data_IF_816077882024
#
_entry.id   IF_816077882024
#
_cell.length_a   1.000
_cell.length_b   1.000
_cell.length_c   1.000
_cell.angle_alpha   90.00
_cell.angle_beta   90.00
_cell.angle_gamma   90.00
#
_symmetry.space_group_name_H-M   'P 1'
#
loop_
_entity.id
_entity.type
_entity.pdbx_description
1 polymer ?
#
# COMPACT_ATOMS: atom_id res chain seq x y z
N UNK A 1 26.45 86.01 -30.93
CA UNK A 1 26.25 84.65 -31.30
C UNK A 1 26.88 83.46 -30.72
N UNK A 2 26.16 82.72 -29.52
CA UNK A 2 26.51 82.01 -28.41
C UNK A 2 26.78 80.43 -29.24
N UNK A 3 27.41 79.58 -29.41
CA UNK A 3 27.13 78.17 -30.05
C UNK A 3 27.46 77.55 -28.69
N UNK A 4 26.05 76.88 -28.46
CA UNK A 4 25.46 75.53 -27.62
C UNK A 4 26.17 74.30 -28.09
N UNK A 5 27.26 73.70 -27.22
CA UNK A 5 27.73 71.90 -27.67
C UNK A 5 26.84 71.34 -26.71
N UNK A 6 25.92 70.63 -27.13
CA UNK A 6 25.52 69.76 -26.41
C UNK A 6 26.10 68.22 -26.48
N UNK A 7 26.33 68.35 -24.81
CA UNK A 7 27.33 66.48 -24.98
C UNK A 7 26.52 65.73 -24.71
N UNK A 8 25.94 64.73 -25.29
CA UNK A 8 25.31 63.85 -25.30
C UNK A 8 26.23 62.58 -24.41
N UNK A 9 25.59 62.45 -23.35
CA UNK A 9 26.03 61.22 -22.25
C UNK A 9 25.28 59.93 -22.66
N UNK A 10 26.37 59.04 -23.48
CA UNK A 10 25.60 57.72 -23.20
C UNK A 10 25.62 56.68 -21.95
N UNK A 11 24.57 56.61 -21.30
CA UNK A 11 24.30 55.89 -20.45
C UNK A 11 24.30 54.44 -21.21
N UNK A 12 25.52 53.39 -20.67
CA UNK A 12 25.49 51.98 -21.14
C UNK A 12 24.75 51.37 -19.79
N UNK A 13 23.51 51.10 -19.94
CA UNK A 13 22.94 50.03 -19.65
C UNK A 13 23.09 48.60 -19.59
N UNK A 14 24.10 48.39 -18.69
CA UNK A 14 24.34 46.73 -18.77
C UNK A 14 23.04 45.72 -18.26
N UNK A 15 22.80 44.75 -19.26
CA UNK A 15 21.48 44.13 -19.05
C UNK A 15 22.07 42.94 -18.08
N UNK A 16 21.54 43.17 -16.77
CA UNK A 16 22.24 41.94 -16.43
C UNK A 16 20.79 40.47 -16.26
N UNK A 17 21.34 39.88 -17.56
CA UNK A 17 20.73 38.43 -17.72
C UNK A 17 20.87 37.54 -16.64
N UNK A 18 20.15 37.99 -15.87
CA UNK A 18 20.17 36.60 -14.41
C UNK A 18 19.88 35.21 -15.16
N UNK A 19 20.83 34.58 -14.69
CA UNK A 19 20.63 33.36 -15.23
C UNK A 19 20.06 32.72 -13.82
N UNK A 20 18.67 32.36 -14.17
CA UNK A 20 17.85 32.02 -13.48
C UNK A 20 17.96 30.47 -13.41
N UNK A 21 18.99 29.60 -12.11
CA UNK A 21 18.82 28.36 -12.23
C UNK A 21 17.52 27.94 -12.56
N UNK A 22 16.82 27.15 -12.98
CA UNK A 22 15.38 26.53 -12.84
C UNK A 22 15.95 25.40 -12.00
N UNK A 23 15.36 26.21 -10.76
CA UNK A 23 14.88 25.03 -9.40
C UNK A 23 13.58 23.78 -10.58
N UNK A 24 14.66 22.49 -10.76
CA UNK A 24 13.77 21.54 -11.15
C UNK A 24 13.05 21.18 -9.97
N UNK A 25 11.26 21.61 -10.09
CA UNK A 25 10.35 21.24 -8.80
C UNK A 25 10.84 19.33 -9.02
N UNK A 26 11.74 19.19 -7.93
CA UNK A 26 11.46 17.54 -7.11
C UNK A 26 10.48 17.19 -7.58
N UNK A 27 10.19 15.99 -8.40
CA UNK A 27 8.28 15.19 -8.50
C UNK A 27 8.10 15.07 -7.43
N UNK A 28 6.63 15.02 -6.69
CA UNK A 28 6.37 14.71 -5.05
C UNK A 28 6.93 13.51 -4.67
N UNK A 29 7.27 13.15 -2.96
CA UNK A 29 7.63 12.52 -2.63
C UNK A 29 7.16 11.35 -2.16
N UNK A 30 7.58 9.87 -1.83
CA UNK A 30 6.49 8.70 -1.75
C UNK A 30 5.59 9.35 -0.47
N UNK A 31 5.69 9.78 0.65
CA UNK A 31 5.07 10.10 1.73
C UNK A 31 4.27 11.24 1.15
N UNK A 32 4.56 12.19 0.77
CA UNK A 32 3.62 12.86 -0.02
C UNK A 32 2.50 12.78 -0.67
N UNK A 33 3.13 11.68 -1.53
CA UNK A 33 1.69 11.01 -2.21
C UNK A 33 0.90 9.91 -1.81
N UNK A 34 1.48 9.26 -0.56
CA UNK A 34 0.74 8.18 0.45
C UNK A 34 -0.16 9.06 1.63
N UNK A 35 0.45 10.25 1.97
CA UNK A 35 -0.53 10.98 2.78
C UNK A 35 -1.94 11.23 2.29
N UNK A 36 -2.40 11.38 0.83
CA UNK A 36 -3.64 11.09 0.15
C UNK A 36 -4.63 10.15 0.52
N UNK A 37 -3.63 8.90 0.75
CA UNK A 37 -4.19 7.77 1.00
C UNK A 37 -4.76 7.26 2.75
N UNK A 38 -4.88 8.32 3.44
CA UNK A 38 -4.97 8.57 5.10
C UNK A 38 -6.06 8.35 5.71
N UNK A 39 -6.87 9.34 4.60
CA UNK A 39 -8.55 9.56 4.94
C UNK A 39 -9.19 7.69 4.91
N UNK A 40 -8.66 6.76 4.61
CA UNK A 40 -9.27 5.15 4.07
C UNK A 40 -8.35 4.05 4.84
N UNK A 41 -7.12 4.85 4.74
CA UNK A 41 -6.23 3.23 4.88
C UNK A 41 -5.61 3.69 6.56
N UNK A 42 -5.99 5.41 6.82
CA UNK A 42 -5.39 5.58 8.44
C UNK A 42 -3.92 6.18 8.23
N UNK A 43 -3.45 6.67 9.51
CA UNK A 43 -2.38 7.31 9.17
C UNK A 43 -1.10 6.53 9.04
N UNK A 44 -0.19 6.25 8.18
CA UNK A 44 1.07 5.94 8.00
C UNK A 44 0.39 4.54 7.48
N UNK A 45 -0.64 4.12 6.40
CA UNK A 45 -1.42 3.20 6.12
C UNK A 45 -1.84 2.05 7.24
N UNK A 46 -1.60 2.36 8.54
CA UNK A 46 -2.77 1.32 9.15
C UNK A 46 -4.26 1.68 9.29
N UNK A 47 -4.95 1.34 8.94
CA UNK A 47 -6.71 1.36 8.63
C UNK A 47 -7.20 1.40 10.25
N UNK A 48 -8.00 2.16 10.28
CA UNK A 48 -8.93 2.16 11.73
C UNK A 48 -10.37 1.31 10.83
N UNK A 49 -10.21 0.58 10.02
CA UNK A 49 -11.65 -0.31 9.63
C UNK A 49 -12.76 0.45 9.36
N UNK A 50 -13.22 -0.26 9.27
CA UNK A 50 -13.43 -2.29 9.02
C UNK A 50 -13.17 -2.62 7.58
N UNK A 51 -13.66 -1.66 6.44
CA UNK A 51 -13.92 -2.03 5.24
C UNK A 51 -12.35 -2.00 4.58
N UNK A 52 -11.77 -0.68 4.48
CA UNK A 52 -10.79 -0.98 4.26
C UNK A 52 -9.52 -1.27 4.94
N UNK A 53 -8.11 -1.80 3.95
CA UNK A 53 -6.93 -2.54 4.58
C UNK A 53 -6.42 -1.59 5.10
N UNK A 54 -5.55 -2.19 5.88
CA UNK A 54 -4.37 -1.41 6.15
C UNK A 54 -3.26 -2.18 4.99
N UNK A 55 -2.53 -1.11 4.62
CA UNK A 55 -1.65 -0.92 3.35
C UNK A 55 -0.10 -1.00 3.94
N UNK A 56 0.02 -0.62 5.51
CA UNK A 56 1.60 -0.58 5.73
C UNK A 56 2.05 -1.60 5.77
N UNK A 57 3.15 -2.09 5.88
CA UNK A 57 4.18 -3.23 5.26
C UNK A 57 4.06 -4.09 4.15
N UNK A 58 3.02 -3.40 3.19
CA UNK A 58 2.83 -4.00 1.90
C UNK A 58 4.19 -4.21 1.29
N UNK A 59 4.00 -5.47 0.59
CA UNK A 59 5.41 -5.74 -0.35
C UNK A 59 5.18 -4.12 -1.84
N UNK A 60 6.01 -3.75 -2.10
CA UNK A 60 6.08 -2.86 -3.08
C UNK A 60 5.50 -3.62 -4.52
N UNK A 61 5.64 -4.78 -4.97
CA UNK A 61 4.99 -5.10 -6.02
C UNK A 61 4.07 -5.63 -6.11
N UNK A 62 3.47 -5.79 -4.74
CA UNK A 62 2.11 -6.43 -4.93
C UNK A 62 1.24 -5.05 -4.20
N UNK A 63 1.87 -3.85 -3.96
CA UNK A 63 1.56 -2.87 -3.81
C UNK A 63 1.28 -2.24 -5.39
N UNK A 64 1.88 -1.84 -6.13
CA UNK A 64 1.93 -1.65 -7.39
C UNK A 64 0.92 -2.35 -8.54
N UNK A 65 1.13 -3.40 -8.32
CA UNK A 65 0.60 -4.42 -8.90
C UNK A 65 -1.22 -4.59 -8.64
N UNK A 66 -1.24 -4.47 -7.51
CA UNK A 66 -2.61 -3.72 -6.76
C UNK A 66 -3.29 -2.86 -7.57
N UNK A 67 -2.83 -1.54 -7.81
CA UNK A 67 -3.21 -0.49 -8.30
C UNK A 67 -3.24 -0.31 -9.76
N UNK A 68 -2.60 -1.25 -10.62
CA UNK A 68 -2.04 -0.90 -11.90
C UNK A 68 -3.72 -1.83 -12.31
N UNK A 69 -3.62 -2.97 -11.44
CA UNK A 69 -5.47 -3.93 -11.47
C UNK A 69 -6.66 -3.34 -10.98
N UNK A 70 -6.52 -2.53 -10.84
CA UNK A 70 -7.49 -1.27 -10.08
C UNK A 70 -8.15 -0.07 -11.20
N UNK A 71 -6.60 0.42 -11.86
CA UNK A 71 -6.24 1.42 -12.44
C UNK A 71 -7.03 0.33 -13.92
N UNK A 72 -6.52 -0.33 -14.65
CA UNK A 72 -7.01 -1.22 -15.65
C UNK A 72 -8.99 -1.68 -15.81
N UNK A 73 -9.07 -1.75 -14.45
CA UNK A 73 -10.82 -2.78 -14.12
C UNK A 73 -10.45 -3.97 -14.28
N UNK A 74 -9.52 -4.75 -14.21
CA UNK A 74 -9.05 -5.85 -13.83
C UNK A 74 -9.46 -6.54 -12.48
N UNK A 75 -9.69 -5.66 -11.21
CA UNK A 75 -9.57 -5.97 -10.05
C UNK A 75 -11.10 -5.21 -9.67
N UNK A 76 -12.15 -5.60 -9.76
CA UNK A 76 -13.08 -4.77 -8.88
C UNK A 76 -13.10 -4.33 -8.00
N UNK A 77 -13.52 -3.21 -7.91
CA UNK A 77 -13.69 -1.81 -6.59
C UNK A 77 -14.69 -0.68 -6.57
N UNK A 78 -15.23 -0.62 -5.45
CA UNK A 78 -16.11 0.68 -5.29
C UNK A 78 -15.39 1.88 -5.73
N UNK A 79 -14.25 2.21 -5.00
CA UNK A 79 -13.84 3.75 -5.09
C UNK A 79 -12.12 3.30 -5.74
N UNK A 80 -11.33 2.32 -5.46
CA UNK A 80 -10.06 2.26 -5.88
C UNK A 80 -9.81 2.52 -6.91
N UNK A 81 -10.64 2.14 -8.17
CA UNK A 81 -10.18 1.96 -9.27
C UNK A 81 -10.59 3.44 -9.80
N UNK A 82 -10.74 4.35 -8.77
CA UNK A 82 -11.41 5.71 -9.64
C UNK A 82 -10.25 6.54 -9.25
N UNK A 83 -9.39 6.08 -7.79
CA UNK A 83 -8.30 6.98 -7.12
C UNK A 83 -7.03 6.64 -7.64
N UNK A 84 -7.21 5.34 -8.05
CA UNK A 84 -6.12 5.04 -8.61
C UNK A 84 -5.38 5.23 -9.74
N UNK A 85 -5.95 5.92 -10.43
CA UNK A 85 -6.26 6.21 -12.27
C UNK A 85 -5.42 7.64 -12.15
N UNK A 86 -5.43 8.72 -11.04
CA UNK A 86 -5.00 9.63 -10.91
C UNK A 86 -3.30 9.67 -10.40
N UNK A 87 -2.73 8.20 -10.26
CA UNK A 87 -1.41 8.09 -10.15
C UNK A 87 -0.68 7.51 -11.77
N UNK A 88 0.41 7.81 -11.90
CA UNK A 88 1.71 6.99 -12.48
C UNK A 88 2.04 5.84 -12.03
N UNK A 89 2.89 5.35 -12.80
CA UNK A 89 3.54 3.95 -12.54
C UNK A 89 4.60 4.39 -11.47
N UNK A 90 5.14 5.01 -11.96
CA UNK A 90 6.62 5.27 -11.16
C UNK A 90 5.89 6.27 -9.65
N UNK A 91 4.84 6.96 -9.63
CA UNK A 91 4.49 7.46 -8.48
C UNK A 91 3.95 6.27 -7.63
N UNK A 92 3.15 5.23 -8.11
CA UNK A 92 2.88 4.25 -7.30
C UNK A 92 3.46 3.42 -7.20
N UNK A 93 5.33 3.54 -7.60
CA UNK A 93 6.67 2.58 -6.96
C UNK A 93 6.61 3.49 -5.35
N UNK A 94 6.78 4.90 -5.72
CA UNK A 94 7.01 5.69 -4.55
C UNK A 94 6.57 5.56 -3.57
N UNK A 95 5.32 5.39 -3.68
CA UNK A 95 4.12 5.12 -2.74
C UNK A 95 4.40 3.76 -1.94
N UNK A 96 4.57 2.37 -3.12
CA UNK A 96 4.67 1.05 -2.51
C UNK A 96 5.78 0.90 -1.64
N UNK A 97 7.09 1.98 -2.00
CA UNK A 97 8.27 1.55 -1.11
C UNK A 97 7.93 2.14 0.42
N UNK A 98 7.23 3.35 0.38
CA UNK A 98 6.79 4.19 1.30
C UNK A 98 6.18 3.44 2.27
N UNK A 99 5.16 2.84 1.57
CA UNK A 99 4.20 1.78 2.95
C UNK A 99 4.77 0.74 3.30
N UNK A 100 5.58 0.00 2.47
CA UNK A 100 6.29 -1.06 3.18
C UNK A 100 7.60 -0.94 4.36
N UNK A 101 7.81 0.34 4.09
CA UNK A 101 8.60 0.88 5.10
C UNK A 101 8.05 1.32 6.67
N UNK A 102 6.52 1.13 6.66
CA UNK A 102 5.68 1.35 7.74
C UNK A 102 5.63 0.31 8.41
N UNK A 103 5.27 0.78 9.93
CA UNK A 103 5.30 -0.33 10.85
C UNK A 103 3.29 -1.18 10.46
N UNK A 104 3.75 -2.23 10.47
CA UNK A 104 2.12 -2.57 10.41
C UNK A 104 1.63 -3.13 12.14
N UNK A 105 0.58 -2.57 12.22
CA UNK A 105 -0.52 -2.73 13.46
C UNK A 105 -1.46 -3.15 12.99
N UNK A 106 -1.66 -4.77 13.72
CA UNK A 106 -2.85 -5.37 13.96
C UNK A 106 -4.07 -5.05 14.14
N UNK A 107 -5.31 -5.36 13.41
CA UNK A 107 -6.62 -4.73 13.57
C UNK A 107 -6.88 -5.12 15.13
N UNK A 108 -7.53 -4.42 15.86
CA UNK A 108 -8.22 -5.08 17.21
C UNK A 108 -9.28 -4.89 17.12
N UNK A 109 -10.04 -6.09 16.74
CA UNK A 109 -11.62 -6.89 16.45
C UNK A 109 -12.05 -7.92 16.61
N UNK A 110 -12.85 -7.88 17.03
CA UNK A 110 -13.77 -9.49 17.74
C UNK A 110 -13.49 -10.60 16.74
N UNK A 111 -13.36 -11.84 17.65
CA UNK A 111 -13.65 -12.96 16.25
C UNK A 111 -13.76 -14.11 17.59
N UNK A 112 -14.10 -15.42 16.28
CA UNK A 112 -14.78 -16.64 17.43
C UNK A 112 -13.09 -17.38 17.80
N UNK A 113 -13.32 -17.05 19.32
CA UNK A 113 -11.93 -17.97 19.26
C UNK A 113 -12.09 -18.86 19.33
N UNK A 114 -13.13 -20.02 19.19
CA UNK A 114 -13.09 -21.32 19.33
C UNK A 114 -12.85 -21.73 18.05
N UNK A 115 -12.86 -21.03 17.27
CA UNK A 115 -12.17 -21.41 15.49
C UNK A 115 -10.91 -21.66 15.18
N UNK A 116 -10.09 -20.79 15.69
CA UNK A 116 -8.58 -19.97 16.06
C UNK A 116 -8.03 -21.16 15.72
N UNK A 117 -7.86 -22.35 16.31
CA UNK A 117 -6.86 -23.69 16.38
C UNK A 117 -7.21 -24.30 15.05
N UNK A 118 -8.39 -24.82 14.33
CA UNK A 118 -9.26 -25.20 13.23
C UNK A 118 -8.50 -24.13 12.42
N UNK A 119 -8.43 -22.72 12.65
CA UNK A 119 -8.00 -22.20 11.11
C UNK A 119 -6.52 -22.35 11.54
N UNK A 120 -6.22 -22.23 12.23
CA UNK A 120 -4.69 -22.38 12.07
C UNK A 120 -4.03 -23.68 11.14
N UNK A 121 -4.86 -24.60 11.80
CA UNK A 121 -4.11 -26.05 11.06
C UNK A 121 -5.00 -25.91 9.52
N UNK A 122 -5.75 -25.16 9.09
CA UNK A 122 -6.27 -24.64 7.48
C UNK A 122 -5.17 -24.37 6.95
N UNK A 123 -4.88 -23.21 7.71
CA UNK A 123 -3.90 -21.72 6.69
C UNK A 123 -2.59 -23.00 6.81
N UNK A 124 -1.89 -24.03 7.68
CA UNK A 124 -0.66 -24.91 7.11
C UNK A 124 -1.26 -25.79 6.18
N UNK A 125 -2.30 -26.29 6.31
CA UNK A 125 -2.79 -27.32 5.07
C UNK A 125 -2.39 -26.82 3.68
N UNK A 126 -3.75 -25.72 3.98
CA UNK A 126 -3.38 -25.11 2.49
C UNK A 126 -2.99 -23.97 2.13
N UNK A 127 -2.56 -23.24 2.77
CA UNK A 127 -2.50 -21.75 2.66
C UNK A 127 -0.90 -21.22 2.58
N UNK A 128 -0.05 -21.85 3.86
CA UNK A 128 0.88 -21.60 4.19
C UNK A 128 2.30 -21.72 3.09
N UNK A 129 2.09 -22.39 1.98
CA UNK A 129 2.71 -22.55 1.22
C UNK A 129 3.31 -20.64 0.51
N UNK A 130 1.68 -20.31 0.37
CA UNK A 130 1.91 -19.16 -0.43
C UNK A 130 1.96 -17.80 0.75
N UNK A 131 1.37 -18.19 1.87
CA UNK A 131 1.07 -17.50 2.75
C UNK A 131 2.00 -17.41 3.97
N UNK A 132 3.15 -17.46 3.83
CA UNK A 132 4.13 -18.03 4.90
C UNK A 132 4.27 -17.31 6.17
N UNK A 133 4.22 -18.07 7.17
CA UNK A 133 4.08 -17.44 8.85
C UNK A 133 2.93 -16.89 8.79
N UNK A 134 2.30 -17.56 9.00
CA UNK A 134 0.62 -17.47 9.00
C UNK A 134 -0.35 -15.93 8.26
N UNK A 135 0.83 -15.88 7.34
CA UNK A 135 0.28 -14.85 6.84
C UNK A 135 0.29 -13.32 7.13
N UNK A 136 1.67 -13.20 8.09
CA UNK A 136 1.96 -11.74 8.31
C UNK A 136 3.07 -10.93 7.68
N UNK A 137 3.50 -9.92 7.76
CA UNK A 137 4.49 -9.14 6.97
C UNK A 137 6.02 -10.15 6.97
N UNK A 138 6.38 -9.86 6.37
CA UNK A 138 7.69 -10.53 6.21
C UNK A 138 8.59 -9.66 5.03
N UNK A 139 9.20 -8.55 5.45
CA UNK A 139 9.84 -7.48 4.58
C UNK A 139 10.89 -8.17 3.89
N UNK A 140 11.53 -9.22 4.62
CA UNK A 140 12.46 -9.84 3.42
C UNK A 140 12.32 -10.75 2.80
N UNK A 141 10.98 -11.07 2.20
CA UNK A 141 10.27 -11.86 1.35
C UNK A 141 9.63 -11.07 0.22
N UNK A 142 9.95 -11.36 -1.27
CA UNK A 142 9.06 -10.69 -2.01
C UNK A 142 7.81 -11.25 -2.41
N UNK A 143 6.89 -11.04 -2.70
CA UNK A 143 5.62 -11.19 -3.06
C UNK A 143 4.71 -11.83 -2.02
N UNK A 144 4.94 -11.04 -1.31
CA UNK A 144 3.71 -11.37 0.10
C UNK A 144 2.87 -10.49 0.25
N UNK A 145 1.75 -11.77 0.95
CA UNK A 145 0.16 -10.88 1.22
C UNK A 145 0.00 -11.48 2.59
N UNK A 146 -0.18 -9.62 2.87
CA UNK A 146 -0.53 -9.38 4.46
C UNK A 146 -1.79 -10.03 4.78
N UNK A 147 -2.25 -11.16 5.66
CA UNK A 147 -3.73 -11.35 5.95
C UNK A 147 -3.74 -11.68 7.89
N UNK A 148 -2.55 -12.17 8.30
CA UNK A 148 -2.79 -11.84 9.78
C UNK A 148 -2.75 -10.34 10.65
N UNK A 149 -3.62 -10.25 10.96
CA UNK A 149 -4.15 -8.97 11.91
C UNK A 149 -4.66 -7.79 10.56
N UNK A 150 -5.11 -8.31 9.69
CA UNK A 150 -5.63 -7.68 8.81
C UNK A 150 -7.95 -7.51 9.03
N UNK A 151 -8.13 -6.33 8.99
CA UNK A 151 -9.24 -5.96 8.88
C UNK A 151 -10.12 -7.63 8.40
N UNK A 152 -11.23 -8.39 9.50
CA UNK A 152 -12.03 -9.49 8.77
C UNK A 152 -13.27 -8.69 7.60
N UNK A 153 -13.78 -7.85 7.85
CA UNK A 153 -14.71 -7.28 6.37
C UNK A 153 -14.08 -7.44 5.20
N UNK A 154 -13.13 -6.83 5.38
CA UNK A 154 -12.33 -6.46 3.88
C UNK A 154 -11.61 -7.86 3.87
N UNK A 155 -11.04 -9.08 4.87
CA UNK A 155 -10.84 -10.30 4.28
C UNK A 155 -12.06 -11.01 3.46
N UNK A 156 -13.32 -10.82 3.96
CA UNK A 156 -14.34 -11.30 3.63
C UNK A 156 -14.87 -10.90 2.01
N UNK A 157 -14.80 -9.63 2.24
CA UNK A 157 -15.35 -9.01 0.76
C UNK A 157 -14.18 -9.31 -0.59
N UNK A 158 -13.24 -9.45 0.22
CA UNK A 158 -11.38 -10.12 -0.77
C UNK A 158 -12.41 -11.74 -1.26
N UNK A 159 -12.16 -12.18 -0.44
CA UNK A 159 -12.65 -13.99 -0.87
C UNK A 159 -14.16 -13.68 -1.33
N UNK A 160 -15.06 -12.87 -1.04
CA UNK A 160 -16.04 -12.67 -1.45
C UNK A 160 -16.29 -12.65 -3.07
N UNK A 161 -15.02 -11.67 -3.40
CA UNK A 161 -14.82 -11.13 -4.71
C UNK A 161 -14.17 -12.02 -5.72
N UNK A 162 -13.30 -12.66 -4.87
CA UNK A 162 -12.57 -14.35 -5.77
C UNK A 162 -13.41 -15.29 -6.10
N UNK A 163 -14.53 -15.33 -5.35
CA UNK A 163 -15.66 -16.41 -5.79
C UNK A 163 -16.60 -15.61 -6.85
N UNK A 164 -17.02 -14.72 -6.44
CA UNK A 164 -17.51 -13.90 -7.32
C UNK A 164 -17.11 -13.71 -8.78
N UNK A 165 -16.08 -13.71 -9.27
CA UNK A 165 -15.27 -13.62 -10.68
C UNK A 165 -15.06 -12.09 -10.89
N UNK A 166 -14.93 -11.43 -9.74
CA UNK A 166 -14.66 -9.95 -9.71
C UNK A 166 -13.43 -9.35 -9.27
N UNK A 167 -12.30 -10.48 -8.67
CA UNK A 167 -11.01 -10.64 -8.91
C UNK A 167 -10.52 -11.41 -9.59
N UNK A 168 -9.19 -11.83 -10.16
CA UNK A 168 -9.09 -12.60 -10.62
C UNK A 168 -7.80 -13.06 -9.31
N UNK A 169 -8.18 -14.87 -9.44
CA UNK A 169 -8.39 -15.83 -8.50
C UNK A 169 -6.87 -16.39 -8.79
N UNK A 170 -5.70 -16.37 -8.38
CA UNK A 170 -4.76 -17.27 -8.86
C UNK A 170 -4.67 -18.44 -9.06
N UNK A 171 -4.58 -19.51 -10.28
CA UNK A 171 -4.50 -20.49 -10.33
C UNK A 171 -4.80 -21.74 -8.62
N UNK A 172 -3.46 -21.73 -8.74
CA UNK A 172 -2.75 -22.53 -7.98
C UNK A 172 -4.16 -21.87 -5.99
N UNK A 173 -4.12 -20.87 -5.76
CA UNK A 173 -4.69 -20.36 -4.58
C UNK A 173 -6.29 -20.99 -4.94
N UNK A 174 -7.01 -20.81 -6.01
CA UNK A 174 -8.34 -21.85 -5.89
C UNK A 174 -8.22 -23.15 -5.91
N UNK A 175 -7.45 -23.85 -6.90
CA UNK A 175 -7.32 -25.12 -6.12
C UNK A 175 -7.06 -25.76 -5.42
N UNK A 176 -6.52 -24.97 -4.27
CA UNK A 176 -6.28 -24.94 -2.71
C UNK A 176 -7.41 -24.45 -1.78
N UNK A 177 -8.28 -23.71 -2.34
CA UNK A 177 -9.32 -23.19 -1.55
C UNK A 177 -10.61 -24.20 -2.16
N UNK A 178 -10.68 -24.79 -3.23
CA UNK A 178 -11.54 -25.87 -3.76
C UNK A 178 -11.27 -27.12 -2.56
N UNK A 179 -10.19 -27.08 -2.95
CA UNK A 179 -9.72 -28.35 -1.90
C UNK A 179 -9.88 -28.07 -0.89
N UNK A 180 -9.87 -27.09 -0.30
CA UNK A 180 -10.18 -26.90 1.29
C UNK A 180 -11.79 -27.12 1.64
N UNK A 181 -12.28 -26.33 0.68
CA UNK A 181 -13.96 -26.05 0.63
C UNK A 181 -14.59 -27.69 0.67
N UNK A 182 -13.78 -28.61 -0.53
CA UNK A 182 -14.08 -30.17 -0.79
C UNK A 182 -14.04 -31.01 0.28
N UNK A 183 -13.06 -30.83 1.32
CA UNK A 183 -12.63 -31.46 2.55
C UNK A 183 -13.23 -31.21 3.76
N UNK A 184 -13.54 -30.01 3.85
CA UNK A 184 -13.50 -29.45 5.00
C UNK A 184 -15.16 -28.37 5.32
N UNK A 185 -15.70 -28.22 3.59
CA UNK A 185 -17.25 -26.78 3.96
C UNK A 185 -16.26 -25.79 4.25
N UNK A 186 -17.97 -24.98 3.07
CA UNK A 186 -18.01 -23.55 3.43
C UNK A 186 -17.13 -22.47 4.37
N UNK A 187 -17.81 -23.39 5.98
CA UNK A 187 -17.87 -22.70 7.10
C UNK A 187 -16.18 -22.58 7.69
N UNK A 188 -15.23 -23.60 6.75
CA UNK A 188 -13.56 -23.68 6.73
C UNK A 188 -13.22 -22.21 6.97
N UNK A 189 -14.02 -21.43 5.90
CA UNK A 189 -13.72 -19.83 5.68
C UNK A 189 -13.54 -19.04 7.03
N UNK A 190 -14.69 -19.19 7.60
CA UNK A 190 -15.20 -18.56 8.88
C UNK A 190 -13.53 -19.09 10.25
N UNK A 191 -12.88 -20.15 10.19
CA UNK A 191 -12.19 -20.49 11.28
C UNK A 191 -11.02 -20.40 10.34
N UNK A 192 -10.98 -19.61 9.17
CA UNK A 192 -9.61 -19.19 8.86
C UNK A 192 -9.22 -17.41 8.89
N UNK A 193 -10.73 -16.76 9.30
CA UNK A 193 -10.94 -15.09 9.18
C UNK A 193 -10.86 -14.97 10.88
N UNK A 194 -11.54 -16.51 12.21
CA UNK A 194 -10.76 -16.24 13.44
C UNK A 194 -9.49 -16.22 13.44
N UNK A 195 -8.40 -17.08 12.61
CA UNK A 195 -6.95 -17.73 12.84
C UNK A 195 -6.38 -16.23 12.41
N UNK A 196 -6.71 -15.46 11.32
CA UNK A 196 -6.08 -14.53 11.05
C UNK A 196 -6.77 -13.18 11.73
N UNK A 197 -7.43 -13.09 12.47
CA UNK A 197 -7.96 -11.93 13.58
C UNK A 197 -7.25 -12.33 14.54
N UNK A 198 -7.18 -13.21 15.20
CA UNK A 198 -6.02 -13.73 16.58
C UNK A 198 -4.44 -13.60 16.15
N UNK A 199 -4.35 -13.79 14.84
CA UNK A 199 -2.78 -13.72 14.65
C UNK A 199 -1.86 -12.67 14.63
N UNK A 200 -1.81 -11.73 15.52
CA UNK A 200 -1.40 -10.41 16.10
C UNK A 200 0.14 -9.88 16.79
N UNK A 201 0.10 -11.43 17.84
CA UNK A 201 1.19 -11.33 18.06
C UNK A 201 2.63 -11.81 17.64
N UNK A 202 3.42 -10.94 16.24
CA UNK A 202 4.36 -10.65 15.85
C UNK A 202 5.29 -9.35 16.08
N UNK A 203 6.45 -9.01 15.72
CA UNK A 203 7.07 -7.89 15.85
C UNK A 203 6.65 -7.53 14.54
N UNK A 204 6.20 -6.22 14.77
CA UNK A 204 5.98 -5.34 13.40
C UNK A 204 7.15 -5.10 12.81
N UNK A 205 7.14 -5.35 11.86
CA UNK A 205 8.24 -5.59 10.55
C UNK A 205 8.23 -4.41 9.63
N UNK A 206 8.29 -3.03 9.98
CA UNK A 206 8.32 -2.03 9.35
C UNK A 206 10.07 -2.09 9.05
N UNK A 207 10.55 -1.92 7.44
CA UNK A 207 12.08 -2.16 7.45
C UNK A 207 12.05 -0.58 7.74
N UNK A 208 13.36 -0.90 9.35
CA UNK A 208 13.90 0.58 9.94
C UNK A 208 13.98 2.12 9.48
N UNK A 209 13.87 2.67 10.21
CA UNK A 209 14.12 4.58 10.71
C UNK A 209 15.54 4.14 9.77
N UNK A 210 14.87 4.56 8.12
CA UNK A 210 15.95 5.83 8.02
C UNK A 210 15.41 6.91 8.21
N UNK A 211 15.88 7.61 9.13
CA UNK A 211 15.63 9.25 9.68
C UNK A 211 16.10 10.52 8.47
N UNK A 212 15.30 10.39 7.65
CA UNK A 212 15.27 11.68 6.28
C UNK A 212 15.13 13.08 7.03
N UNK A 213 15.53 13.15 8.16
CA UNK A 213 15.40 14.42 8.94
C UNK A 213 17.00 15.18 8.32
N UNK A 214 17.02 15.40 7.43
CA UNK A 214 18.56 16.08 7.27
C UNK A 214 17.75 17.43 6.89
N UNK A 215 17.72 18.09 8.16
CA UNK A 215 18.64 19.91 8.16
C UNK A 215 17.80 20.81 7.31
N UNK A 216 17.00 21.16 7.99
CA UNK A 216 16.62 22.54 8.10
C UNK A 216 17.82 23.29 9.40
N UNK A 217 19.51 23.70 8.80
CA UNK A 217 20.13 24.46 9.42
C UNK A 217 20.72 25.50 8.80
N UNK A 218 20.38 26.36 8.53
CA UNK A 218 20.50 27.64 8.06
C UNK A 218 19.88 28.51 7.04
#
# INVERSE_FOLDING_TARGET
>A
MAKLTMKLALVGGALAVGLSSGVMAEGATGKMLADTCAGCHGTHGNSVGPASPSIAAMDPVVFVDTMLAFQSGDTYSTIMGRIAKGYTEEELEKMGEYFHKQEYIPATQEFDQALVDAGAKLHDKYCEKCHIEGGKPVPDEEDYYILAGQWLPYLKFAMSDFQGDRRILPKKMGKKLDAMIEDQGEESLEALYAFYAAYTDFESSGAGDDDDDADDKD
#
